data_IF_696552529457
#
_entry.id   IF_696552529457
#
_cell.length_a   1.000
_cell.length_b   1.000
_cell.length_c   1.000
_cell.angle_alpha   90.00
_cell.angle_beta   90.00
_cell.angle_gamma   90.00
#
_symmetry.space_group_name_H-M   'P 1'
#
loop_
_entity.id
_entity.type
_entity.pdbx_description
1 polymer ?
#
# COMPACT_ATOMS: atom_id res chain seq x y z
N UNK A 1 -1.26 -5.19 25.96
CA UNK A 1 -2.18 -4.60 24.94
C UNK A 1 -2.30 -5.41 24.02
N UNK A 2 -3.10 -4.80 23.36
CA UNK A 2 -4.06 -5.26 22.77
C UNK A 2 -3.45 -4.84 21.06
N UNK A 3 -2.15 -5.63 20.45
CA UNK A 3 -1.64 -5.36 19.47
C UNK A 3 -2.27 -5.86 18.33
N UNK A 4 -2.63 -5.05 17.34
CA UNK A 4 -3.71 -5.51 16.19
C UNK A 4 -4.85 -5.36 16.47
N UNK A 5 -5.60 -5.55 17.59
CA UNK A 5 -7.27 -4.88 17.88
C UNK A 5 -7.06 -3.79 18.19
N UNK A 6 -7.48 -2.95 17.27
CA UNK A 6 -7.29 -1.09 17.54
C UNK A 6 -5.96 -1.04 17.06
N UNK A 7 -4.83 -1.12 16.90
CA UNK A 7 -3.60 -0.74 16.22
C UNK A 7 -3.59 -0.60 14.81
N UNK A 8 -4.55 -1.69 14.06
CA UNK A 8 -4.64 -1.17 12.29
C UNK A 8 -5.61 -0.20 12.33
N UNK A 9 -6.70 0.16 13.02
CA UNK A 9 -7.47 0.97 13.08
C UNK A 9 -6.78 2.86 13.47
N UNK A 10 -5.90 2.37 14.10
CA UNK A 10 -5.56 3.95 14.87
C UNK A 10 -4.48 4.09 13.25
N UNK A 11 -4.14 3.29 12.40
CA UNK A 11 -3.11 3.84 11.51
C UNK A 11 -3.84 4.35 10.54
N UNK A 12 -5.05 3.69 10.08
CA UNK A 12 -6.11 4.08 9.31
C UNK A 12 -6.68 5.58 9.79
N UNK A 13 -6.38 5.43 10.53
CA UNK A 13 -6.94 7.13 10.93
C UNK A 13 -6.44 8.11 10.84
N UNK A 14 -4.90 7.29 11.00
CA UNK A 14 -3.62 8.68 11.01
C UNK A 14 -3.38 8.77 9.53
N UNK A 15 -3.54 7.86 8.29
CA UNK A 15 -3.79 8.10 7.27
C UNK A 15 -4.81 9.01 7.03
N UNK A 16 -5.68 8.68 7.23
CA UNK A 16 -6.80 9.89 7.13
C UNK A 16 -6.57 11.42 7.38
N UNK A 17 -5.78 11.82 8.19
CA UNK A 17 -5.27 12.70 8.67
C UNK A 17 -4.56 13.07 7.67
N UNK A 18 -3.71 12.71 7.05
CA UNK A 18 -2.73 13.28 6.76
C UNK A 18 -3.59 14.37 5.29
N UNK A 19 -2.27 15.15 4.60
CA UNK A 19 -2.81 16.39 4.18
C UNK A 19 -2.64 15.81 2.85
N UNK A 20 -3.54 15.98 1.53
CA UNK A 20 -3.36 15.66 0.72
C UNK A 20 -2.37 15.40 -0.07
N UNK A 21 -1.28 15.99 -0.10
CA UNK A 21 -0.11 16.29 -0.92
C UNK A 21 0.36 15.25 -0.65
N UNK A 22 0.27 14.66 0.74
CA UNK A 22 1.57 13.93 1.40
C UNK A 22 0.30 12.29 1.47
N UNK A 23 -0.58 11.75 1.23
CA UNK A 23 -1.22 10.91 0.81
C UNK A 23 -1.74 10.81 -0.64
N UNK A 24 -0.70 11.64 -1.88
CA UNK A 24 -1.03 10.94 -2.89
C UNK A 24 -0.92 9.77 -3.86
N UNK A 25 0.00 9.98 -3.20
CA UNK A 25 1.15 8.33 -3.67
C UNK A 25 1.04 7.03 -2.60
N UNK A 26 0.33 5.78 -2.80
CA UNK A 26 0.28 4.91 -2.07
C UNK A 26 0.69 3.77 -2.41
N UNK A 27 1.72 2.92 -1.70
CA UNK A 27 2.26 1.98 -2.05
C UNK A 27 1.40 0.67 -1.20
N UNK A 28 1.01 -0.26 -1.50
CA UNK A 28 0.69 -1.40 -0.85
C UNK A 28 0.97 -2.89 -0.83
N UNK A 29 1.79 -2.78 -0.01
CA UNK A 29 1.76 -4.29 0.40
C UNK A 29 1.21 -5.82 1.22
N UNK A 30 0.88 -6.41 0.71
CA UNK A 30 0.18 -7.66 1.71
C UNK A 30 1.36 -8.07 1.94
N UNK A 31 2.29 -8.77 1.66
CA UNK A 31 3.42 -9.14 2.51
C UNK A 31 5.07 -8.82 2.37
N UNK A 32 5.69 -8.61 3.24
CA UNK A 32 6.73 -7.74 3.82
C UNK A 32 7.72 -8.27 2.32
N UNK A 33 7.47 -9.08 1.82
CA UNK A 33 8.50 -9.63 0.57
C UNK A 33 8.25 -9.22 -0.70
N UNK A 34 7.15 -8.83 -0.65
CA UNK A 34 7.27 -7.77 -2.26
C UNK A 34 7.62 -6.83 -2.45
N UNK A 35 7.81 -5.91 -1.24
CA UNK A 35 9.20 -4.45 -1.66
C UNK A 35 10.24 -4.72 -2.15
N UNK A 36 10.63 -5.93 -2.55
CA UNK A 36 11.57 -6.00 -3.99
C UNK A 36 11.10 -5.74 -5.07
N UNK A 37 9.89 -5.86 -5.51
CA UNK A 37 9.43 -5.62 -6.87
C UNK A 37 9.21 -3.98 -6.70
N UNK A 38 8.99 -3.12 -5.90
CA UNK A 38 8.80 -1.75 -5.19
C UNK A 38 9.76 -1.09 -5.58
N UNK A 39 11.16 -1.90 -5.05
CA UNK A 39 12.05 -0.79 -4.04
C UNK A 39 12.58 0.01 -4.69
N UNK A 40 12.85 -0.12 -6.75
CA UNK A 40 13.31 0.86 -7.28
C UNK A 40 13.09 2.01 -7.45
N UNK A 41 11.36 1.88 -7.73
CA UNK A 41 10.29 2.51 -7.70
C UNK A 41 10.13 3.86 -6.67
N UNK A 42 10.45 3.35 -5.37
CA UNK A 42 10.25 4.07 -3.77
C UNK A 42 11.70 4.37 -4.18
N UNK A 43 12.67 4.46 -4.35
CA UNK A 43 13.79 4.81 -3.99
C UNK A 43 14.26 5.58 -5.26
N UNK A 44 13.56 5.69 -6.09
CA UNK A 44 13.83 6.62 -6.94
C UNK A 44 12.58 7.87 -7.14
N UNK A 45 11.39 7.70 -6.34
CA UNK A 45 10.76 8.73 -6.09
C UNK A 45 11.17 9.86 -4.80
N UNK A 46 11.42 8.66 -3.70
CA UNK A 46 12.00 9.74 -2.51
C UNK A 46 13.51 10.12 -2.21
N UNK A 47 14.09 9.28 -3.36
CA UNK A 47 15.77 10.02 -3.15
C UNK A 47 15.83 10.70 -4.62
N UNK A 48 15.39 10.89 -5.83
CA UNK A 48 15.59 11.58 -6.90
C UNK A 48 14.83 12.51 -6.96
N UNK A 49 13.52 12.38 -7.15
CA UNK A 49 12.26 13.39 -7.27
C UNK A 49 12.27 13.81 -5.60
N UNK A 50 12.67 13.62 -4.81
CA UNK A 50 12.40 14.33 -3.52
C UNK A 50 10.95 14.25 -3.00
N UNK A 51 9.98 12.75 -3.37
CA UNK A 51 8.45 12.75 -3.24
C UNK A 51 8.21 11.69 -1.94
N UNK A 52 7.14 12.56 -1.65
CA UNK A 52 6.39 11.29 -0.32
C UNK A 52 6.01 10.83 -0.49
N UNK A 53 5.88 9.35 -0.36
CA UNK A 53 5.25 8.15 -0.28
C UNK A 53 4.58 7.52 0.83
N UNK A 54 3.33 7.21 0.76
CA UNK A 54 2.94 6.40 2.06
C UNK A 54 3.15 4.84 1.85
N UNK A 55 3.86 4.24 2.55
CA UNK A 55 4.41 2.40 2.13
C UNK A 55 3.18 2.45 3.37
N UNK A 56 1.77 1.15 3.05
CA UNK A 56 0.83 0.67 3.67
C UNK A 56 1.23 -0.85 3.40
N UNK A 57 1.50 -1.34 4.59
CA UNK A 57 1.71 -2.64 4.73
C UNK A 57 0.38 -3.76 5.59
N UNK A 58 0.06 -4.67 5.55
CA UNK A 58 -0.57 -5.58 5.93
C UNK A 58 -0.09 -6.34 7.11
N UNK A 59 1.58 -6.72 7.11
CA UNK A 59 2.77 -7.11 7.77
C UNK A 59 2.96 -6.90 8.53
N UNK A 60 2.53 -7.06 9.96
CA UNK A 60 3.35 -6.06 11.08
C UNK A 60 4.40 -6.25 11.44
N UNK A 61 5.35 -7.54 10.85
CA UNK A 61 6.92 -7.72 10.82
C UNK A 61 7.46 -6.93 9.62
N UNK A 62 6.89 -6.23 8.84
CA UNK A 62 7.42 -5.37 8.18
C UNK A 62 8.44 -4.28 8.38
N UNK A 63 10.04 -4.92 8.41
CA UNK A 63 11.02 -3.51 8.66
C UNK A 63 10.87 -2.09 8.10
N UNK A 64 9.73 -2.09 7.20
CA UNK A 64 9.85 -0.55 6.67
C UNK A 64 8.52 0.17 7.95
N UNK A 65 7.78 -0.42 8.90
CA UNK A 65 7.26 0.10 10.00
C UNK A 65 8.29 1.02 10.22
N UNK A 66 9.57 0.82 10.53
CA UNK A 66 10.55 1.07 11.57
C UNK A 66 11.31 2.38 10.42
N UNK A 67 11.29 1.95 9.49
CA UNK A 67 11.57 2.96 8.43
C UNK A 67 12.13 4.54 9.06
N UNK A 68 13.25 5.42 8.65
CA UNK A 68 13.63 6.68 9.09
C UNK A 68 13.30 7.64 7.86
N UNK A 69 13.06 7.37 6.64
CA UNK A 69 13.32 8.28 5.65
C UNK A 69 12.28 9.49 5.50
N UNK A 70 12.27 10.65 5.35
CA UNK A 70 11.68 11.38 5.79
C UNK A 70 10.07 11.51 4.38
N UNK A 71 10.37 11.00 3.74
CA UNK A 71 10.21 10.92 2.33
C UNK A 71 9.08 9.35 2.12
N UNK A 72 9.00 8.52 3.59
CA UNK A 72 8.28 7.53 3.30
C UNK A 72 7.61 7.15 4.74
N UNK A 73 5.88 7.54 4.81
CA UNK A 73 5.38 7.38 5.55
C UNK A 73 4.68 6.06 5.89
N UNK A 74 5.12 5.23 6.91
CA UNK A 74 4.69 3.76 6.67
C UNK A 74 3.19 3.64 7.74
N UNK A 75 2.65 2.72 6.99
CA UNK A 75 1.01 2.59 8.33
C UNK A 75 1.31 0.77 8.39
N UNK A 76 0.16 0.36 8.87
CA UNK A 76 0.35 -1.31 9.55
C UNK A 76 -1.96 -1.07 9.41
N UNK A 77 -2.37 -1.85 8.23
CA UNK A 77 -3.33 -1.80 8.46
C UNK A 77 -3.85 -2.96 8.40
N UNK A 78 -2.93 -4.20 8.82
CA UNK A 78 -4.08 -5.57 9.30
C UNK A 78 -4.40 -6.37 7.82
N UNK A 79 -4.79 -7.43 8.48
CA UNK A 79 -5.63 -7.89 6.66
C UNK A 79 -6.99 -8.28 7.03
N UNK A 80 -7.78 -7.42 7.82
CA UNK A 80 -8.91 -7.38 8.25
C UNK A 80 -10.12 -6.69 7.67
N UNK A 81 -11.08 -5.92 8.49
CA UNK A 81 -11.75 -5.01 8.30
C UNK A 81 -11.16 -3.74 8.35
N UNK A 82 -10.19 -3.49 9.16
CA UNK A 82 -9.47 -2.26 9.39
C UNK A 82 -9.10 -2.16 7.88
N UNK A 83 -8.08 -3.00 7.35
CA UNK A 83 -7.81 -3.12 5.70
C UNK A 83 -9.18 -2.83 4.33
N UNK A 84 -10.01 -3.22 4.61
CA UNK A 84 -11.12 -3.29 4.08
C UNK A 84 -11.94 -2.07 4.02
N UNK A 85 -11.74 -1.28 5.18
CA UNK A 85 -12.66 -0.01 5.42
C UNK A 85 -11.07 1.06 4.98
N UNK A 86 -9.91 0.92 5.07
CA UNK A 86 -9.05 1.53 4.17
C UNK A 86 -9.05 1.64 3.18
N UNK A 87 -9.28 0.68 1.87
CA UNK A 87 -9.66 0.49 0.49
C UNK A 87 -10.95 1.29 0.09
N UNK A 88 -12.21 1.27 0.51
CA UNK A 88 -13.57 1.59 0.28
C UNK A 88 -13.22 2.54 0.53
N UNK A 89 -12.39 3.66 1.46
CA UNK A 89 -12.53 5.07 1.56
C UNK A 89 -11.04 5.55 1.30
N UNK A 90 -10.54 4.58 0.17
CA UNK A 90 -8.93 5.48 0.06
C UNK A 90 -9.00 6.70 -0.79
N UNK A 91 -8.61 8.15 -0.24
CA UNK A 91 -8.29 9.14 -0.79
C UNK A 91 -7.12 8.89 -1.63
N UNK A 92 -6.71 9.43 -2.15
CA UNK A 92 -5.38 9.30 -2.85
C UNK A 92 -5.62 8.99 -4.55
N UNK A 93 -4.18 9.95 -5.10
CA UNK A 93 -4.05 10.19 -6.36
C UNK A 93 -3.51 8.49 -7.22
N UNK A 94 -2.68 7.67 -6.47
CA UNK A 94 -2.33 7.04 -7.49
C UNK A 94 -2.08 6.04 -6.00
N UNK A 95 -2.55 4.77 -6.45
CA UNK A 95 -2.24 3.22 -5.51
C UNK A 95 -1.66 2.06 -6.72
N UNK A 96 -0.36 1.65 -6.08
CA UNK A 96 0.39 0.87 -6.56
C UNK A 96 0.21 -0.14 -5.67
N UNK A 97 0.13 -1.81 -6.20
CA UNK A 97 0.17 -2.79 -5.48
C UNK A 97 0.19 -4.05 -6.54
N UNK A 98 0.83 -5.06 -5.84
CA UNK A 98 1.14 -6.21 -6.19
C UNK A 98 -0.28 -6.94 -6.90
N UNK A 99 -1.34 -6.66 -6.26
CA UNK A 99 -2.29 -7.81 -6.26
C UNK A 99 -2.88 -6.92 -7.49
N UNK A 100 -3.52 -7.92 -8.86
CA UNK A 100 -4.09 -7.33 -9.80
C UNK A 100 -5.66 -7.62 -9.36
N UNK A 101 -6.10 -8.24 -8.71
CA UNK A 101 -7.03 -9.00 -8.51
C UNK A 101 -8.20 -7.64 -7.18
N UNK A 102 -8.48 -6.41 -8.14
CA UNK A 102 -9.27 -5.80 -6.74
C UNK A 102 -10.72 -6.23 -7.33
N UNK A 103 -11.69 -5.54 -6.26
CA UNK A 103 -12.87 -6.31 -5.95
C UNK A 103 -13.44 -8.11 -5.78
N UNK A 104 -12.73 -8.25 -4.98
CA UNK A 104 -12.39 -9.13 -4.07
C UNK A 104 -12.82 -9.05 -2.62
N UNK A 105 -12.86 -9.65 -1.74
CA UNK A 105 -14.10 -9.99 -0.90
C UNK A 105 -13.55 -8.49 0.04
N UNK A 106 -12.19 -8.62 0.56
CA UNK A 106 -11.35 -7.72 0.98
C UNK A 106 -10.81 -6.23 0.68
N UNK A 107 -10.59 -6.11 -1.03
CA UNK A 107 -9.99 -5.73 -1.56
C UNK A 107 -10.51 -5.60 -2.52
N UNK A 108 -11.52 -3.60 -2.27
CA UNK A 108 -11.65 -3.40 -3.58
C UNK A 108 -11.84 -1.46 -3.75
N UNK A 109 -11.87 -1.04 -4.89
CA UNK A 109 -11.55 -0.17 -5.27
C UNK A 109 -12.71 0.93 -4.42
N UNK A 110 -11.98 1.97 -4.61
CA UNK A 110 -12.25 3.07 -3.47
C UNK A 110 -14.01 3.54 -4.21
N UNK A 111 -14.83 3.44 -3.15
CA UNK A 111 -16.06 3.95 -3.60
C UNK A 111 -16.12 5.05 -3.57
N UNK A 112 -15.50 6.12 -2.79
CA UNK A 112 -15.85 7.34 -2.49
C UNK A 112 -14.93 8.63 -3.22
N UNK A 113 -13.59 8.13 -3.86
CA UNK A 113 -13.03 8.81 -4.33
C UNK A 113 -12.06 8.02 -5.85
N UNK A 114 -11.92 9.27 -6.32
CA UNK A 114 -11.66 8.71 -8.23
C UNK A 114 -9.87 8.12 -7.61
N UNK A 115 -9.51 6.77 -7.78
CA UNK A 115 -7.89 6.37 -7.49
C UNK A 115 -7.54 5.51 -8.74
N UNK A 116 -6.49 6.17 -9.23
CA UNK A 116 -5.37 5.62 -9.93
C UNK A 116 -4.82 4.19 -9.98
N UNK A 117 -5.12 2.77 -9.84
CA UNK A 117 -4.32 2.00 -9.58
C UNK A 117 -3.86 1.59 -10.72
N UNK A 118 -2.17 0.79 -9.94
CA UNK A 118 -1.26 0.57 -10.80
C UNK A 118 -0.51 -0.67 -10.32
N UNK A 119 -0.61 -1.80 -11.48
CA UNK A 119 -0.35 -2.75 -10.59
C UNK A 119 1.22 -3.27 -11.51
N UNK A 120 2.04 -4.13 -10.33
CA UNK A 120 3.80 -4.16 -10.47
C UNK A 120 3.53 -5.73 -10.53
N UNK A 121 3.69 -6.35 -11.19
CA UNK A 121 4.23 -7.85 -11.39
C UNK A 121 4.48 -8.24 -10.66
N UNK A 122 4.82 -9.29 -9.77
CA UNK A 122 5.30 -10.15 -8.72
C UNK A 122 5.73 -11.78 -8.93
N UNK A 123 5.12 -12.08 -10.38
CA UNK A 123 5.83 -13.35 -10.69
C UNK A 123 5.95 -13.39 -11.75
N UNK A 124 6.87 -13.11 -12.67
CA UNK A 124 7.06 -13.60 -14.00
C UNK A 124 6.95 -14.65 -14.47
N UNK A 125 7.40 -15.84 -13.75
CA UNK A 125 6.94 -17.26 -14.32
C UNK A 125 5.63 -17.45 -14.20
N UNK A 126 4.16 -16.92 -13.34
CA UNK A 126 3.54 -17.01 -13.78
C UNK A 126 2.70 -16.07 -14.89
N UNK A 127 3.16 -14.86 -15.06
CA UNK A 127 2.23 -14.02 -16.36
C UNK A 127 3.06 -15.00 -17.13
N UNK A 128 4.17 -15.48 -17.43
CA UNK A 128 4.91 -16.14 -18.32
C UNK A 128 3.97 -17.16 -18.79
N UNK A 129 3.33 -18.29 -17.98
CA UNK A 129 3.14 -19.00 -18.76
C UNK A 129 1.45 -18.70 -19.09
N UNK A 130 0.81 -17.95 -18.82
CA UNK A 130 -0.40 -16.89 -19.20
C UNK A 130 0.07 -16.83 -20.64
N UNK A 131 1.33 -15.37 -21.26
CA UNK A 131 1.23 -15.09 -21.91
C UNK A 131 1.50 -16.22 -22.68
N UNK A 132 2.27 -17.34 -23.15
CA UNK A 132 2.51 -18.38 -23.90
C UNK A 132 1.52 -18.85 -24.89
N UNK A 133 0.79 -18.98 -24.35
CA UNK A 133 -0.54 -19.70 -25.01
C UNK A 133 -1.06 -18.61 -26.03
#
# INVERSE_FOLDING_TARGET
>A
MKFGIGNDWKEVKRFKKLDKKDRSIVFYLESEYDFIFFKPIVEKLTQEYDTKICYVTSSKTDPMLNCNDKNILPFYIGDSVARSNFFLNLEATIMVMTMPDLETLYIKRSKIYPVHYVYVFHSLSSTHYVYKK
#
